data_IF_040329236840
#
_entry.id   IF_040329236840
#
_cell.length_a   1.000
_cell.length_b   1.000
_cell.length_c   1.000
_cell.angle_alpha   90.00
_cell.angle_beta   90.00
_cell.angle_gamma   90.00
#
_symmetry.space_group_name_H-M   'P 1'
#
loop_
_entity.id
_entity.type
_entity.pdbx_description
1 polymer ?
#
# COMPACT_ATOMS: atom_id res chain seq x y z
N UNK A 1 18.16 -16.52 -13.57
CA UNK A 1 16.81 -17.15 -13.24
C UNK A 1 15.65 -17.44 -13.93
N UNK A 2 14.92 -17.76 -15.16
CA UNK A 2 13.50 -17.45 -15.45
C UNK A 2 12.93 -17.43 -14.88
N UNK A 3 11.85 -16.12 -14.47
CA UNK A 3 10.65 -16.07 -13.93
C UNK A 3 9.68 -17.04 -15.07
N UNK A 4 9.18 -17.83 -13.98
CA UNK A 4 8.23 -18.95 -14.58
C UNK A 4 6.71 -17.88 -15.40
N UNK A 5 6.61 -17.60 -16.04
CA UNK A 5 5.58 -16.73 -16.80
C UNK A 5 4.03 -17.24 -16.77
N UNK A 6 3.90 -18.29 -15.80
CA UNK A 6 2.84 -18.83 -15.89
C UNK A 6 2.34 -18.81 -14.34
N UNK A 7 2.55 -18.65 -13.67
CA UNK A 7 2.36 -18.17 -12.26
C UNK A 7 1.94 -16.66 -11.55
N UNK A 8 0.83 -16.77 -10.84
CA UNK A 8 0.42 -15.39 -10.89
C UNK A 8 2.04 -14.79 -8.89
N UNK A 9 1.92 -13.60 -9.65
CA UNK A 9 2.73 -12.65 -9.00
C UNK A 9 1.98 -12.15 -7.92
N UNK A 10 3.00 -12.17 -6.71
CA UNK A 10 1.96 -11.37 -5.31
C UNK A 10 2.14 -9.88 -5.89
N UNK A 11 0.74 -9.20 -5.75
CA UNK A 11 0.73 -7.67 -5.29
C UNK A 11 -0.08 -7.08 -3.99
N UNK A 12 0.40 -5.77 -3.85
CA UNK A 12 0.16 -4.85 -2.84
C UNK A 12 0.76 -5.64 -1.72
N UNK A 13 0.16 -5.89 -0.42
CA UNK A 13 1.31 -6.32 0.82
C UNK A 13 1.40 -8.18 0.71
N UNK A 14 0.67 -8.81 0.02
CA UNK A 14 1.77 -9.89 -0.15
C UNK A 14 2.85 -9.85 -0.98
N UNK A 15 3.22 -8.98 -2.12
CA UNK A 15 4.33 -8.33 -2.27
C UNK A 15 5.21 -8.16 -1.31
N UNK A 16 4.97 -6.75 -0.60
CA UNK A 16 5.73 -6.79 -0.04
C UNK A 16 6.22 -7.16 1.92
N UNK A 17 5.11 -8.42 2.00
CA UNK A 17 5.52 -9.37 2.64
C UNK A 17 6.60 -10.33 2.44
N UNK A 18 6.20 -10.38 1.52
CA UNK A 18 7.14 -11.63 0.86
C UNK A 18 9.02 -10.85 0.49
N UNK A 19 9.22 -9.26 -0.01
CA UNK A 19 10.16 -9.20 -0.51
C UNK A 19 10.91 -8.32 0.79
N UNK A 20 10.11 -8.41 1.91
CA UNK A 20 11.37 -7.84 3.22
C UNK A 20 10.87 -9.09 4.44
N UNK A 21 10.18 -10.16 4.01
CA UNK A 21 10.80 -10.45 4.94
C UNK A 21 9.38 -10.55 5.82
N UNK A 22 8.56 -9.87 6.13
CA UNK A 22 7.80 -9.28 7.00
C UNK A 22 7.25 -10.31 8.21
N UNK A 23 7.27 -10.53 9.74
CA UNK A 23 6.26 -10.53 10.36
C UNK A 23 5.46 -10.33 11.34
N UNK A 24 4.03 -10.24 10.23
CA UNK A 24 2.98 -9.08 10.94
C UNK A 24 1.67 -10.15 10.72
N UNK A 25 0.98 -9.62 11.41
CA UNK A 25 -0.48 -11.08 11.29
C UNK A 25 -1.27 -10.77 9.81
N UNK A 26 -1.50 -11.50 9.00
CA UNK A 26 -1.91 -11.69 7.68
C UNK A 26 -3.03 -10.49 7.70
N UNK A 27 -3.40 -10.33 6.20
CA UNK A 27 -4.51 -8.79 6.09
C UNK A 27 -5.29 -10.14 5.68
N UNK A 28 -6.97 -9.63 5.90
CA UNK A 28 -7.88 -9.97 4.99
C UNK A 28 -8.01 -10.17 4.17
N UNK A 29 -7.27 -9.56 3.30
CA UNK A 29 -7.32 -9.64 1.72
C UNK A 29 -5.85 -9.48 1.00
N UNK A 30 -5.76 -10.97 0.11
CA UNK A 30 -4.49 -10.91 -0.42
C UNK A 30 -4.63 -10.93 -1.77
N UNK A 31 -3.77 -9.94 -2.19
CA UNK A 31 -3.78 -9.75 -3.68
C UNK A 31 -2.75 -10.52 -4.44
N UNK A 32 -3.21 -10.97 -6.11
CA UNK A 32 -2.43 -11.70 -6.97
C UNK A 32 -2.61 -11.04 -8.12
N UNK A 33 -1.27 -10.56 -9.45
CA UNK A 33 -1.71 -10.59 -10.86
C UNK A 33 -1.26 -11.58 -11.59
N UNK A 34 -2.06 -11.99 -12.52
CA UNK A 34 -2.27 -13.30 -13.09
C UNK A 34 -1.92 -12.33 -14.38
N UNK A 35 -0.60 -12.75 -15.45
CA UNK A 35 -0.38 -13.02 -17.06
C UNK A 35 -1.06 -12.74 -17.59
N UNK A 36 -2.33 -13.87 -17.54
CA UNK A 36 -3.42 -13.76 -18.41
C UNK A 36 -5.21 -14.16 -17.86
N UNK A 37 -6.08 -13.81 -18.26
CA UNK A 37 -7.10 -13.77 -17.52
C UNK A 37 -7.70 -12.85 -17.38
N UNK A 38 -9.01 -12.45 -16.45
CA UNK A 38 -9.80 -11.69 -15.84
C UNK A 38 -9.82 -11.51 -14.65
N UNK A 39 -10.14 -10.19 -13.88
CA UNK A 39 -10.19 -10.55 -12.21
C UNK A 39 -11.18 -11.33 -11.35
N UNK A 40 -10.16 -12.04 -10.59
CA UNK A 40 -10.77 -13.15 -9.98
C UNK A 40 -10.58 -12.90 -8.27
N UNK A 41 -12.16 -12.97 -8.00
CA UNK A 41 -12.18 -12.71 -6.81
C UNK A 41 -12.89 -14.36 -5.61
N UNK A 42 -12.48 -14.54 -4.54
CA UNK A 42 -12.78 -15.63 -3.67
C UNK A 42 -12.20 -15.28 -2.39
N UNK A 43 -13.75 -15.65 -1.70
CA UNK A 43 -13.56 -15.12 -0.23
C UNK A 43 -14.00 -16.98 0.17
N UNK A 44 -13.30 -17.09 1.09
CA UNK A 44 -13.08 -18.35 1.48
C UNK A 44 -12.62 -18.01 3.57
N UNK A 45 -13.09 -18.90 4.67
CA UNK A 45 -12.53 -18.61 5.91
C UNK A 45 -12.45 -17.45 6.44
N UNK A 46 -13.32 -16.46 5.54
CA UNK A 46 -13.06 -15.10 6.20
C UNK A 46 -11.88 -14.32 5.79
N UNK A 47 -11.20 -14.49 4.88
CA UNK A 47 -10.29 -14.19 3.93
C UNK A 47 -10.10 -13.96 2.17
N UNK A 48 -10.18 -12.52 1.67
CA UNK A 48 -10.09 -12.14 0.25
C UNK A 48 -9.20 -12.42 -0.31
N UNK A 49 -9.25 -13.43 -1.61
CA UNK A 49 -7.98 -13.32 -2.56
C UNK A 49 -8.76 -13.20 -3.55
N UNK A 50 -7.66 -11.86 -4.46
CA UNK A 50 -7.59 -11.13 -5.67
C UNK A 50 -6.79 -11.84 -6.31
N UNK A 51 -7.19 -12.31 -7.76
CA UNK A 51 -6.51 -12.33 -8.74
C UNK A 51 -6.26 -11.40 -9.96
N UNK A 52 -5.77 -10.20 -9.83
CA UNK A 52 -6.12 -8.98 -10.78
C UNK A 52 -5.31 -9.74 -12.22
N UNK A 53 -6.04 -9.15 -13.50
CA UNK A 53 -5.19 -9.22 -14.51
C UNK A 53 -4.01 -8.29 -14.93
N UNK A 54 -3.28 -8.79 -15.82
CA UNK A 54 -1.52 -8.07 -15.78
C UNK A 54 -1.37 -6.14 -15.81
N UNK A 55 -2.50 -5.95 -16.73
CA UNK A 55 -2.47 -4.29 -16.52
C UNK A 55 -3.06 -3.65 -15.34
N UNK A 56 -2.79 -4.38 -14.16
CA UNK A 56 -2.87 -4.03 -12.89
C UNK A 56 -1.98 -4.27 -12.36
N UNK A 57 -0.83 -4.78 -12.74
CA UNK A 57 0.69 -4.62 -11.93
C UNK A 57 1.29 -3.69 -12.19
N UNK A 58 1.55 -2.92 -10.69
CA UNK A 58 1.62 -1.76 -9.77
C UNK A 58 3.20 -1.46 -10.26
N UNK A 59 4.16 -2.16 -10.80
CA UNK A 59 5.04 -1.87 -11.04
C UNK A 59 6.10 -2.88 -10.51
N UNK A 60 7.28 -2.92 -9.93
CA UNK A 60 8.25 -3.68 -9.25
C UNK A 60 9.06 -2.39 -7.80
N UNK A 61 8.62 -0.96 -7.86
CA UNK A 61 8.97 -0.92 -6.50
C UNK A 61 7.84 -0.84 -5.37
N UNK A 62 8.72 -0.37 -4.11
CA UNK A 62 7.94 -0.98 -3.01
C UNK A 62 6.62 0.46 -2.60
N UNK A 63 7.21 1.68 -3.48
CA UNK A 63 5.93 2.47 -3.22
C UNK A 63 4.53 2.37 -3.98
N UNK A 64 4.82 1.32 -5.10
CA UNK A 64 3.80 0.94 -6.08
C UNK A 64 3.34 0.21 -5.35
N UNK A 65 3.67 -0.64 -4.83
CA UNK A 65 2.58 -1.62 -4.01
C UNK A 65 2.13 -1.13 -2.77
N UNK A 66 2.89 -0.34 -2.02
CA UNK A 66 1.93 0.67 -1.02
C UNK A 66 0.72 1.22 -1.75
N UNK A 67 1.02 1.75 -2.73
CA UNK A 67 -0.23 2.65 -3.21
C UNK A 67 -1.39 1.26 -3.64
N UNK A 68 -0.77 0.50 -4.49
CA UNK A 68 -1.78 -0.77 -4.60
C UNK A 68 -2.53 -1.17 -3.15
N UNK A 69 -1.74 -1.37 -2.65
CA UNK A 69 -2.21 -2.10 -0.84
C UNK A 69 -3.26 -1.41 -0.56
N UNK A 70 -3.08 -0.47 -0.20
CA UNK A 70 -3.93 1.20 0.21
C UNK A 70 -4.93 1.30 -0.85
N UNK A 71 -5.66 1.05 -1.85
CA UNK A 71 -6.13 0.96 -2.64
C UNK A 71 -7.26 -0.17 -2.73
N UNK A 72 -6.76 -1.50 -2.70
CA UNK A 72 -7.04 -2.67 -2.91
C UNK A 72 -6.88 -3.53 -1.83
N UNK A 73 -6.23 -3.86 -1.33
CA UNK A 73 -6.00 -4.48 -0.03
C UNK A 73 -6.71 -3.75 1.36
N UNK A 74 -6.61 -2.74 1.49
CA UNK A 74 -6.91 -1.80 2.40
C UNK A 74 -5.85 -1.52 3.70
N UNK A 75 -6.62 -0.52 4.89
CA UNK A 75 -4.63 -0.06 5.35
C UNK A 75 -5.49 -0.95 6.36
N UNK A 76 -4.06 -1.87 6.56
CA UNK A 76 -3.61 -2.87 7.74
C UNK A 76 -2.32 -1.64 8.54
N UNK A 77 -2.31 -1.26 9.85
CA UNK A 77 -0.73 -0.40 10.69
C UNK A 77 -0.49 -1.23 10.88
N UNK A 78 -0.37 -2.86 11.12
CA UNK A 78 0.14 -3.69 11.85
C UNK A 78 1.66 -3.89 10.35
N UNK A 79 0.83 -4.32 9.45
CA UNK A 79 2.16 -4.59 8.31
C UNK A 79 2.54 -3.91 7.65
N UNK A 80 2.26 -2.49 7.82
CA UNK A 80 2.51 -0.84 7.58
C UNK A 80 3.62 -0.53 8.52
N UNK A 81 3.25 -0.65 9.49
CA UNK A 81 4.69 -0.57 11.08
C UNK A 81 5.64 -1.77 10.42
N UNK A 82 5.73 -3.00 10.44
CA UNK A 82 6.35 -3.67 10.41
C UNK A 82 7.29 -3.29 9.03
N UNK A 83 6.91 -3.08 8.09
CA UNK A 83 7.39 -2.49 6.67
C UNK A 83 8.17 -1.29 7.11
N UNK A 84 7.84 -0.23 7.08
CA UNK A 84 8.64 1.11 7.49
C UNK A 84 9.46 1.05 7.89
N UNK A 85 10.08 -0.21 9.45
CA UNK A 85 10.72 -0.01 10.01
C UNK A 85 12.17 -0.85 9.34
N UNK A 86 11.87 -1.71 8.09
CA UNK A 86 12.97 -2.10 7.42
C UNK A 86 13.11 -1.64 5.96
N UNK A 87 11.81 -1.06 5.57
CA UNK A 87 12.05 -0.52 3.97
C UNK A 87 13.02 0.84 3.99
N UNK A 88 14.08 1.21 3.15
CA UNK A 88 14.87 2.02 2.97
C UNK A 88 14.28 3.35 3.06
N UNK A 89 14.17 4.13 4.17
CA UNK A 89 13.53 5.60 4.11
C UNK A 89 13.54 6.48 3.05
N UNK A 90 14.92 6.45 2.30
CA UNK A 90 15.43 7.06 0.98
C UNK A 90 14.08 6.50 -0.12
N UNK A 91 14.22 5.30 -0.30
CA UNK A 91 13.20 4.30 -1.74
C UNK A 91 11.78 5.18 -1.21
N UNK A 92 11.55 5.13 -0.09
CA UNK A 92 10.03 5.42 0.41
C UNK A 92 9.75 6.87 -0.28
N UNK A 93 10.50 7.67 0.16
CA UNK A 93 11.09 9.28 0.11
C UNK A 93 10.88 9.82 -1.39
N UNK A 94 11.87 8.98 -2.31
CA UNK A 94 12.19 8.60 -3.72
C UNK A 94 10.35 9.21 -4.32
N UNK A 95 9.62 7.80 -4.18
CA UNK A 95 8.68 7.76 -4.80
C UNK A 95 7.54 8.23 -4.24
N UNK A 96 7.66 8.52 -3.05
CA UNK A 96 6.71 9.93 -2.70
C UNK A 96 6.81 11.43 -3.16
N UNK A 97 8.29 11.69 -3.76
CA UNK A 97 8.61 13.09 -4.24
C UNK A 97 8.20 12.61 -6.03
N UNK A 98 8.40 11.79 -6.09
CA UNK A 98 7.50 11.18 -7.76
C UNK A 98 6.26 11.68 -8.04
N UNK A 99 5.23 11.56 -6.89
CA UNK A 99 3.99 11.76 -6.78
C UNK A 99 3.48 12.21 -5.96
N UNK A 100 4.19 13.88 -5.88
CA UNK A 100 3.99 14.32 -4.34
C UNK A 100 2.77 14.89 -4.51
N UNK A 101 1.54 15.21 -4.84
CA UNK A 101 0.29 15.86 -5.24
C UNK A 101 -1.14 14.50 -4.62
N UNK A 102 0.05 13.02 -4.98
CA UNK A 102 -0.85 11.83 -4.89
C UNK A 102 -1.55 11.90 -3.98
N UNK A 103 -2.87 11.36 -3.61
CA UNK A 103 -3.68 10.97 -2.85
C UNK A 103 -2.77 9.34 -2.27
N UNK A 104 -2.25 8.86 -2.40
CA UNK A 104 -1.93 7.81 -1.65
C UNK A 104 -0.06 7.78 -1.39
N UNK A 105 0.74 8.08 -2.03
CA UNK A 105 1.81 9.22 -1.99
C UNK A 105 1.57 10.16 -0.53
N UNK A 106 0.59 11.31 -0.14
CA UNK A 106 0.34 11.71 1.15
C UNK A 106 -0.04 10.65 2.24
N UNK A 107 -0.80 10.03 1.71
CA UNK A 107 -1.12 8.85 2.82
C UNK A 107 -0.27 8.14 3.45
N UNK A 108 0.67 7.89 2.61
CA UNK A 108 1.89 6.71 2.55
C UNK A 108 3.04 7.77 3.96
N UNK A 109 3.42 8.91 3.05
CA UNK A 109 4.47 9.97 4.03
C UNK A 109 3.75 10.17 4.83
N UNK A 110 2.53 10.10 5.44
CA UNK A 110 1.51 10.40 6.80
C UNK A 110 1.47 9.49 7.52
N UNK A 111 1.25 8.16 6.87
CA UNK A 111 1.81 6.80 8.11
C UNK A 111 2.62 6.87 8.51
N UNK A 112 3.98 6.94 7.24
CA UNK A 112 5.21 6.39 7.51
C UNK A 112 5.66 7.25 9.08
N UNK A 113 5.72 8.86 8.71
CA UNK A 113 5.56 9.66 9.84
C UNK A 113 5.09 9.57 11.41
N UNK A 114 3.85 8.87 11.09
CA UNK A 114 2.85 8.62 12.46
C UNK A 114 3.06 7.48 12.77
N UNK A 115 3.55 6.35 12.52
CA UNK A 115 3.92 4.87 12.56
C UNK A 115 5.53 4.71 13.22
N UNK A 116 6.06 5.19 12.62
CA UNK A 116 7.56 5.45 13.25
C UNK A 116 8.24 6.60 14.09
N UNK A 117 7.49 7.61 13.85
CA UNK A 117 7.84 8.78 14.41
C UNK A 117 8.85 9.53 14.15
N UNK A 118 9.47 9.32 12.87
CA UNK A 118 10.51 9.68 11.86
C UNK A 118 9.80 10.52 10.58
N UNK A 119 10.68 11.65 10.48
CA UNK A 119 10.33 12.75 9.22
C UNK A 119 11.58 12.13 8.11
N UNK A 120 10.18 12.02 7.08
CA UNK A 120 11.14 12.14 6.05
C UNK A 120 11.73 13.16 5.59
N UNK A 121 12.90 13.09 4.58
CA UNK A 121 13.48 14.48 4.67
C UNK A 121 13.23 14.97 3.16
N UNK A 122 11.77 15.17 3.29
CA UNK A 122 10.84 15.55 2.12
C UNK A 122 10.80 17.37 2.40
N UNK A 123 10.36 18.15 1.10
CA UNK A 123 10.43 19.58 1.18
C UNK A 123 8.56 19.65 1.70
N UNK A 124 7.88 19.99 3.11
CA UNK A 124 6.97 20.53 2.86
C UNK A 124 5.69 20.91 2.10
N UNK A 125 4.55 20.01 1.74
CA UNK A 125 3.68 20.85 0.49
C UNK A 125 2.96 22.03 0.68
N UNK A 126 3.47 22.43 -0.10
CA UNK A 126 2.66 24.36 -0.24
C UNK A 126 1.45 24.29 -0.85
N UNK A 127 0.93 23.35 -0.97
CA UNK A 127 -0.65 22.66 -1.78
C UNK A 127 -1.31 21.77 -1.65
N UNK A 128 -2.07 21.53 -1.41
CA UNK A 128 -3.27 20.69 -1.65
C UNK A 128 -4.43 20.45 -0.62
N UNK A 129 -5.46 20.02 -0.99
CA UNK A 129 -6.69 19.74 -0.18
C UNK A 129 -6.11 18.90 0.55
N UNK A 130 -6.84 18.86 1.92
CA UNK A 130 -6.72 17.76 2.94
C UNK A 130 -7.72 16.52 2.61
N UNK A 131 -7.16 15.58 2.62
CA UNK A 131 -7.82 14.28 1.98
C UNK A 131 -7.87 13.18 3.51
N UNK A 132 -9.29 12.64 3.88
CA UNK A 132 -9.61 11.50 4.51
C UNK A 132 -8.07 10.24 4.55
N UNK A 133 -7.72 10.11 5.76
CA UNK A 133 -6.83 9.13 5.62
C UNK A 133 -7.77 7.64 5.11
N UNK A 134 -8.66 7.63 6.19
CA UNK A 134 -8.85 6.24 6.51
C UNK A 134 -10.50 6.48 5.22
N UNK A 135 -11.17 6.15 4.27
CA UNK A 135 -12.47 5.94 3.41
C UNK A 135 -13.82 5.98 4.43
N UNK A 136 -14.60 6.98 4.78
CA UNK A 136 -15.52 6.95 5.81
C UNK A 136 -16.62 5.55 5.67
N UNK A 137 -16.69 5.52 4.25
CA UNK A 137 -17.58 4.66 4.14
C UNK A 137 -16.98 2.52 4.16
N UNK A 138 -16.11 2.62 4.31
CA UNK A 138 -15.18 1.52 4.18
C UNK A 138 -14.51 1.24 6.04
N UNK A 139 -14.76 2.66 6.74
CA UNK A 139 -14.09 2.29 7.89
C UNK A 139 -14.65 3.27 8.79
N UNK A 140 -14.44 2.71 10.50
CA UNK A 140 -15.40 3.85 11.50
C UNK A 140 -14.22 4.99 11.24
N UNK A 141 -14.58 6.42 11.30
CA UNK A 141 -13.78 7.18 11.84
C UNK A 141 -13.97 8.47 12.16
N UNK A 142 -13.67 9.39 12.57
CA UNK A 142 -14.07 10.76 13.73
C UNK A 142 -14.63 11.55 12.98
N UNK A 143 -15.68 12.34 13.35
CA UNK A 143 -15.71 13.71 12.41
C UNK A 143 -15.22 14.54 12.06
N UNK A 144 -14.98 14.46 10.48
CA UNK A 144 -13.66 15.58 10.42
C UNK A 144 -13.95 17.37 11.30
N UNK A 145 -12.39 17.11 11.41
CA UNK A 145 -12.34 18.93 12.57
C UNK A 145 -12.69 19.68 11.60
N UNK A 146 -13.04 20.71 12.19
CA UNK A 146 -13.06 21.89 11.24
C UNK A 146 -11.83 22.99 12.01
N UNK A 147 -11.26 23.55 10.96
CA UNK A 147 -9.99 24.23 10.73
C UNK A 147 -10.64 25.66 11.77
N UNK A 148 -9.94 25.83 13.16
CA UNK A 148 -10.16 27.01 13.82
C UNK A 148 -9.17 27.50 13.23
#
# INVERSE_FOLDING_TARGET
MAVDTTQNRPAGYAFLVEQYGLSAVPNWHTSSVSPTGTLRRDFQDGQMTSVYPQSYWPGDGTGDHLEFALKYDGVNLGILSALFEVAPADEIADWISSKPTGKYARRVWFLYEFLTGRELPLPALTRGNYTPLLEPDRYYTAVPGQRV
#
